data_IF_804739151914
#
_entry.id   IF_804739151914
#
_cell.length_a   1.000
_cell.length_b   1.000
_cell.length_c   1.000
_cell.angle_alpha   90.00
_cell.angle_beta   90.00
_cell.angle_gamma   90.00
#
_symmetry.space_group_name_H-M   'P 1'
#
loop_
_entity.id
_entity.type
_entity.pdbx_description
1 polymer ?
#
# COMPACT_ATOMS: atom_id res chain seq x y z
N UNK A 1 -10.95 -24.75 -5.98
CA UNK A 1 -10.53 -23.69 -5.50
C UNK A 1 -11.53 -22.70 -6.11
N UNK A 2 -11.63 -22.79 -6.95
CA UNK A 2 -12.83 -21.77 -8.29
C UNK A 2 -14.58 -21.94 -7.39
N UNK A 3 -14.70 -23.23 -6.71
CA UNK A 3 -16.13 -23.08 -6.32
C UNK A 3 -16.24 -23.08 -5.01
N UNK A 4 -15.55 -22.77 -4.48
CA UNK A 4 -15.16 -21.90 -2.64
C UNK A 4 -15.86 -21.07 -2.78
N UNK A 5 -15.71 -20.07 -3.57
CA UNK A 5 -16.15 -18.42 -4.25
C UNK A 5 -16.77 -18.28 -4.33
N UNK A 6 -17.95 -18.84 -5.39
CA UNK A 6 -19.04 -18.80 -5.77
C UNK A 6 -20.21 -19.17 -4.34
N UNK A 7 -19.75 -19.81 -3.54
CA UNK A 7 -20.54 -20.22 -2.30
C UNK A 7 -20.63 -19.00 -1.25
N UNK A 8 -19.19 -18.17 -1.10
CA UNK A 8 -19.09 -17.44 -0.22
C UNK A 8 -19.91 -15.60 -0.56
N UNK A 9 -20.02 -15.68 -2.00
CA UNK A 9 -20.93 -14.58 -2.48
C UNK A 9 -22.23 -14.91 -2.56
N UNK A 10 -22.80 -16.24 -2.73
CA UNK A 10 -24.30 -16.50 -2.46
C UNK A 10 -24.95 -16.24 -0.90
N UNK A 11 -24.00 -16.34 -0.10
CA UNK A 11 -24.30 -16.64 1.84
C UNK A 11 -24.50 -15.14 1.56
N UNK A 12 -23.97 -14.19 1.04
CA UNK A 12 -23.75 -12.65 1.40
C UNK A 12 -25.22 -12.47 0.88
N UNK A 13 -26.11 -12.67 0.23
CA UNK A 13 -27.41 -12.53 -0.81
C UNK A 13 -28.63 -12.88 0.60
N UNK A 14 -28.25 -13.90 0.97
CA UNK A 14 -29.70 -14.43 1.82
C UNK A 14 -29.59 -13.61 3.19
N UNK A 15 -29.49 -12.72 3.73
CA UNK A 15 -29.18 -12.26 5.45
C UNK A 15 -30.12 -10.51 4.78
N UNK A 16 -30.09 -10.26 3.25
CA UNK A 16 -31.24 -9.09 3.46
C UNK A 16 -32.62 -9.26 3.21
N UNK A 17 -33.45 -10.04 3.61
CA UNK A 17 -34.84 -9.89 3.85
C UNK A 17 -35.73 -10.99 4.78
N UNK A 18 -35.13 -10.24 6.68
CA UNK A 18 -36.03 -10.55 7.80
C UNK A 18 -36.00 -9.35 8.24
N UNK A 19 -37.18 -8.21 8.07
CA UNK A 19 -37.95 -7.52 9.16
C UNK A 19 -39.23 -7.15 8.48
N UNK A 20 -40.25 -7.78 8.28
CA UNK A 20 -41.53 -7.07 8.58
C UNK A 20 -42.83 -8.41 9.62
N UNK A 21 -42.14 -8.28 10.62
CA UNK A 21 -43.96 -8.66 11.42
C UNK A 21 -44.02 -7.51 12.76
N UNK A 22 -45.00 -7.17 12.70
CA UNK A 22 -45.41 -6.23 13.40
C UNK A 22 -47.03 -6.37 13.23
N UNK A 23 -48.00 -7.16 14.50
CA UNK A 23 -49.34 -7.84 14.14
C UNK A 23 -49.96 -6.14 14.91
N UNK A 24 -51.19 -5.96 14.54
CA UNK A 24 -52.27 -6.50 15.54
C UNK A 24 -53.94 -5.46 14.89
N UNK A 25 -54.85 -6.42 15.67
CA UNK A 25 -56.44 -6.40 15.83
C UNK A 25 -56.70 -5.00 16.05
N UNK A 26 -58.00 -5.38 15.60
CA UNK A 26 -59.02 -4.84 16.00
C UNK A 26 -59.59 -3.55 17.20
N UNK A 27 -60.01 -2.18 17.04
CA UNK A 27 -61.17 -2.22 17.30
C UNK A 27 -61.43 -0.38 17.60
N UNK A 28 -62.93 -0.39 16.99
CA UNK A 28 -63.45 0.46 16.89
C UNK A 28 -63.83 1.50 18.39
N UNK A 29 -63.71 3.03 18.51
CA UNK A 29 -64.43 3.76 18.93
C UNK A 29 -63.81 5.48 19.18
N UNK A 30 -65.12 5.90 19.10
CA UNK A 30 -65.20 7.83 18.22
C UNK A 30 -64.92 8.44 19.95
N UNK A 31 -64.15 9.41 19.29
CA UNK A 31 -64.18 11.07 20.31
C UNK A 31 -63.13 12.03 19.39
N UNK A 32 -64.44 12.65 18.72
CA UNK A 32 -63.61 14.29 18.51
C UNK A 32 -63.03 14.97 19.36
N UNK A 33 -61.62 15.45 18.78
CA UNK A 33 -61.80 17.02 18.99
C UNK A 33 -60.31 17.41 19.85
N UNK A 34 -58.91 16.94 19.57
CA UNK A 34 -57.58 17.23 19.38
C UNK A 34 -56.48 16.79 18.67
N UNK A 35 -57.00 15.84 18.20
CA UNK A 35 -55.71 14.82 17.44
C UNK A 35 -54.94 15.55 16.34
N UNK A 36 -55.75 16.56 15.40
CA UNK A 36 -55.61 16.74 14.32
C UNK A 36 -54.28 17.69 14.06
N UNK A 37 -53.91 18.29 15.05
CA UNK A 37 -52.70 19.00 15.24
C UNK A 37 -51.41 18.26 15.71
N UNK A 38 -51.83 17.11 16.11
CA UNK A 38 -50.98 16.06 16.80
C UNK A 38 -49.91 15.30 15.92
N UNK A 39 -51.11 14.67 15.33
CA UNK A 39 -50.52 13.71 14.11
C UNK A 39 -50.07 14.46 12.66
N UNK A 40 -50.57 15.87 12.70
CA UNK A 40 -49.72 16.84 12.00
C UNK A 40 -48.50 16.59 11.95
N UNK A 41 -47.95 17.46 13.25
CA UNK A 41 -46.59 17.69 14.29
C UNK A 41 -45.98 16.20 13.83
N UNK A 42 -46.33 15.02 14.51
CA UNK A 42 -45.74 14.02 14.16
C UNK A 42 -45.26 12.99 12.86
N UNK A 43 -46.22 13.81 12.00
CA UNK A 43 -45.87 13.17 10.53
C UNK A 43 -45.14 13.87 10.04
N UNK A 44 -45.07 16.01 10.75
CA UNK A 44 -43.72 16.75 9.96
C UNK A 44 -42.38 16.04 10.46
N UNK A 45 -42.85 15.78 11.79
CA UNK A 45 -40.91 14.91 12.35
C UNK A 45 -40.48 13.75 11.75
N UNK A 46 -41.72 13.08 11.36
CA UNK A 46 -41.31 11.24 11.32
C UNK A 46 -40.93 11.72 9.55
N UNK A 47 -41.50 12.74 8.53
CA UNK A 47 -40.99 12.68 7.28
C UNK A 47 -39.33 13.49 7.40
N UNK A 48 -39.34 14.64 8.55
CA UNK A 48 -38.10 14.95 8.46
C UNK A 48 -37.09 13.93 8.73
N UNK A 49 -37.01 13.10 9.94
CA UNK A 49 -36.24 12.05 10.44
C UNK A 49 -35.94 11.06 8.80
N UNK A 50 -37.27 10.41 8.64
CA UNK A 50 -36.89 10.06 6.80
C UNK A 50 -36.06 10.84 5.45
N UNK A 51 -36.17 11.97 5.53
CA UNK A 51 -35.46 12.67 5.12
C UNK A 51 -33.42 13.00 5.43
N UNK A 52 -33.60 13.19 6.68
CA UNK A 52 -32.28 13.17 7.02
C UNK A 52 -31.49 11.78 7.64
N UNK A 53 -32.42 10.72 7.54
CA UNK A 53 -32.37 9.37 7.48
C UNK A 53 -31.73 9.44 5.50
N UNK A 54 -32.27 9.64 4.89
CA UNK A 54 -31.86 9.15 3.83
C UNK A 54 -30.54 10.07 3.30
N UNK A 55 -30.61 11.60 3.60
CA UNK A 55 -29.41 12.56 3.02
C UNK A 55 -28.15 11.69 3.70
N UNK A 56 -28.34 11.42 4.74
CA UNK A 56 -27.01 10.53 5.66
C UNK A 56 -26.74 9.21 5.47
N UNK A 57 -27.62 8.53 4.33
CA UNK A 57 -27.75 7.35 3.76
C UNK A 57 -27.00 7.84 2.14
N UNK A 58 -27.40 8.60 1.62
CA UNK A 58 -26.57 9.09 0.35
C UNK A 58 -25.27 10.31 0.81
N UNK A 59 -25.21 10.51 1.35
CA UNK A 59 -24.10 10.95 1.83
C UNK A 59 -22.84 9.95 2.28
N UNK A 60 -23.17 8.79 3.02
CA UNK A 60 -22.55 7.74 2.99
C UNK A 60 -22.31 7.05 2.04
N UNK A 61 -23.07 6.77 0.92
CA UNK A 61 -22.32 5.83 0.02
C UNK A 61 -22.00 6.67 -1.35
N UNK A 62 -22.36 8.55 -1.35
CA UNK A 62 -20.78 8.79 -1.64
C UNK A 62 -19.73 9.39 -1.24
N UNK A 63 -19.22 8.72 -0.03
CA UNK A 63 -18.18 8.89 0.56
C UNK A 63 -17.72 7.40 0.37
N UNK A 64 -18.42 6.29 0.33
CA UNK A 64 -18.22 5.12 -0.03
C UNK A 64 -17.75 4.98 -1.22
N UNK A 65 -18.45 5.52 -2.02
CA UNK A 65 -18.02 5.51 -3.75
C UNK A 65 -16.71 6.63 -4.50
N UNK A 66 -16.68 7.62 -3.66
CA UNK A 66 -15.21 8.01 -4.08
C UNK A 66 -14.16 7.58 -3.13
N UNK A 67 -14.23 6.82 -1.68
CA UNK A 67 -13.33 6.18 -1.01
C UNK A 67 -12.94 4.85 -2.33
N UNK A 68 -13.72 4.27 -2.90
CA UNK A 68 -13.96 3.31 -3.92
C UNK A 68 -13.02 3.64 -5.21
N UNK A 69 -13.34 4.97 -5.61
CA UNK A 69 -12.78 6.01 -6.67
C UNK A 69 -11.19 5.43 -6.57
N UNK A 70 -10.86 6.24 -5.29
CA UNK A 70 -9.54 6.76 -4.75
C UNK A 70 -8.76 5.45 -4.83
N UNK A 71 -8.88 4.29 -4.38
CA UNK A 71 -8.48 3.28 -4.40
C UNK A 71 -8.21 2.27 -5.43
N UNK A 72 -8.96 2.65 -6.08
CA UNK A 72 -9.03 2.04 -7.76
C UNK A 72 -8.17 2.92 -8.38
N UNK A 73 -8.40 4.06 -8.28
CA UNK A 73 -6.97 5.08 -9.35
C UNK A 73 -5.27 4.40 -8.41
N UNK A 74 -5.37 4.59 -6.89
CA UNK A 74 -4.13 4.37 -6.56
C UNK A 74 -3.85 2.91 -7.05
N UNK A 75 -4.60 1.82 -7.36
CA UNK A 75 -3.88 0.64 -7.88
C UNK A 75 -3.74 0.92 -9.43
N UNK A 76 -4.44 1.52 -10.03
CA UNK A 76 -3.92 1.76 -11.38
C UNK A 76 -2.56 2.44 -11.42
N UNK A 77 -2.12 3.21 -10.39
CA UNK A 77 -1.01 3.87 -10.66
C UNK A 77 0.19 2.84 -10.00
N UNK A 78 0.02 2.26 -9.09
CA UNK A 78 0.38 0.87 -8.69
C UNK A 78 0.89 0.32 -10.08
N UNK A 79 0.14 0.17 -10.93
CA UNK A 79 0.62 -1.12 -11.93
C UNK A 79 1.54 0.01 -12.93
N UNK A 80 1.19 0.76 -13.19
CA UNK A 80 1.80 1.65 -13.76
C UNK A 80 3.63 1.97 -13.65
N UNK A 81 3.71 1.98 -12.07
CA UNK A 81 4.91 2.02 -11.02
C UNK A 81 5.71 1.21 -11.23
N UNK A 82 4.77 -0.14 -11.68
CA UNK A 82 5.44 -1.57 -11.57
C UNK A 82 6.32 -1.46 -12.98
N UNK A 83 5.50 -1.33 -14.03
CA UNK A 83 6.08 -1.42 -15.45
C UNK A 83 6.56 -0.52 -15.52
N UNK A 84 6.85 0.99 -15.12
CA UNK A 84 8.27 1.82 -15.10
C UNK A 84 9.00 0.88 -14.76
N UNK A 85 9.29 0.62 -13.48
CA UNK A 85 10.22 0.15 -12.47
C UNK A 85 10.57 -1.32 -13.03
N UNK A 86 9.97 -2.06 -14.36
CA UNK A 86 10.44 -2.80 -15.08
C UNK A 86 11.23 -2.38 -16.05
N UNK A 87 10.83 -1.91 -17.49
CA UNK A 87 11.58 -1.13 -17.87
C UNK A 87 12.55 -0.53 -17.58
N UNK A 88 12.71 0.26 -16.38
CA UNK A 88 14.48 0.29 -16.07
C UNK A 88 14.95 -0.46 -16.01
N UNK A 89 14.68 -1.60 -14.84
CA UNK A 89 15.56 -2.50 -14.13
C UNK A 89 16.14 -3.27 -15.61
N UNK A 90 15.75 -3.23 -17.05
CA UNK A 90 16.09 -3.47 -18.31
C UNK A 90 16.96 -3.18 -18.61
N UNK A 91 16.77 -1.70 -18.59
CA UNK A 91 17.85 -0.53 -18.95
C UNK A 91 19.08 -0.75 -18.62
N UNK A 92 18.92 -0.54 -16.73
CA UNK A 92 19.64 -0.31 -16.09
C UNK A 92 20.82 -2.01 -16.30
N UNK A 93 20.58 -3.08 -16.51
CA UNK A 93 21.10 -4.29 -16.21
C UNK A 93 21.82 -4.26 -17.89
N UNK A 94 21.37 -3.79 -19.10
CA UNK A 94 21.70 -3.71 -20.74
C UNK A 94 23.31 -2.98 -20.44
N UNK A 95 23.23 -1.38 -19.56
CA UNK A 95 23.91 -0.56 -19.70
C UNK A 95 25.30 -0.72 -18.17
N UNK A 96 24.91 -1.83 -17.39
CA UNK A 96 25.76 -2.13 -16.48
C UNK A 96 27.09 -3.79 -17.26
N UNK A 97 26.23 -4.34 -17.91
CA UNK A 97 26.73 -5.36 -18.56
C UNK A 97 28.07 -4.41 -19.39
N UNK A 98 27.66 -3.56 -20.14
CA UNK A 98 27.96 -2.27 -21.22
C UNK A 98 29.52 -2.27 -20.42
N UNK A 99 29.08 -1.29 -19.45
CA UNK A 99 30.26 -0.88 -18.47
C UNK A 99 31.30 -1.94 -17.82
N UNK A 100 30.61 -3.03 -17.81
CA UNK A 100 31.40 -3.97 -17.46
C UNK A 100 32.76 -5.09 -18.19
N UNK A 101 32.34 -4.47 -19.61
CA UNK A 101 32.93 -5.40 -20.97
C UNK A 101 34.36 -3.98 -21.01
N UNK A 102 33.65 -2.85 -20.85
CA UNK A 102 34.71 -1.16 -20.84
C UNK A 102 35.54 -1.28 -19.86
N UNK A 103 35.49 -1.83 -18.95
CA UNK A 103 36.53 -1.67 -17.23
C UNK A 103 37.59 -2.34 -17.76
N UNK A 104 37.79 -3.26 -18.18
CA UNK A 104 39.01 -4.67 -19.01
C UNK A 104 40.00 -3.26 -20.12
N UNK A 105 39.39 -2.48 -21.20
CA UNK A 105 39.82 -1.72 -21.99
C UNK A 105 40.38 -0.50 -20.80
N UNK A 106 39.54 0.01 -20.09
CA UNK A 106 39.66 1.20 -19.42
C UNK A 106 41.36 0.62 -18.59
N UNK A 107 40.98 -0.38 -18.10
CA UNK A 107 42.64 -0.77 -17.07
C UNK A 107 43.66 -0.90 -18.27
N UNK A 108 43.83 -0.85 -18.78
CA UNK A 108 44.45 -0.95 -20.23
C UNK A 108 44.97 0.17 -20.46
N UNK A 109 44.38 1.37 -20.57
CA UNK A 109 44.40 2.60 -21.39
C UNK A 109 44.50 3.63 -20.57
N UNK A 110 43.73 3.27 -18.99
CA UNK A 110 44.25 4.84 -18.38
C UNK A 110 45.59 5.28 -17.99
N UNK A 111 46.98 4.78 -18.10
CA UNK A 111 48.16 5.72 -18.40
C UNK A 111 48.77 5.41 -19.45
N UNK A 112 48.24 4.86 -20.60
CA UNK A 112 48.47 5.51 -22.17
C UNK A 112 48.11 6.78 -22.42
N UNK A 113 49.23 7.59 -23.18
CA UNK A 113 49.02 8.39 -24.22
C UNK A 113 48.53 8.78 -25.29
N UNK A 114 48.29 7.48 -25.99
CA UNK A 114 47.99 6.92 -27.19
C UNK A 114 46.69 7.86 -27.52
N UNK A 115 46.29 8.46 -28.23
CA UNK A 115 45.21 8.71 -29.00
C UNK A 115 43.63 8.05 -28.48
N UNK A 116 44.10 6.52 -29.40
CA UNK A 116 43.22 5.05 -29.39
C UNK A 116 42.47 5.44 -27.70
N UNK A 117 43.65 5.43 -27.05
CA UNK A 117 43.25 4.80 -25.45
C UNK A 117 43.23 6.19 -24.60
N UNK A 118 43.16 7.47 -25.05
CA UNK A 118 42.60 8.86 -24.44
C UNK A 118 40.71 8.41 -24.95
N UNK A 119 40.59 8.16 -26.56
CA UNK A 119 39.40 8.10 -26.84
C UNK A 119 38.28 7.06 -25.70
N UNK A 120 39.32 5.75 -25.76
CA UNK A 120 38.28 4.61 -24.76
C UNK A 120 37.92 5.38 -23.22
N UNK A 121 39.13 5.50 -22.74
CA UNK A 121 38.90 6.33 -21.50
C UNK A 121 38.07 7.34 -21.84
N UNK A 122 37.48 8.32 -22.85
CA UNK A 122 36.58 9.13 -22.62
C UNK A 122 35.24 8.68 -22.76
N UNK A 123 34.93 7.82 -23.52
CA UNK A 123 33.95 6.34 -23.85
C UNK A 123 33.40 5.70 -22.25
N UNK A 124 34.56 5.41 -21.65
CA UNK A 124 34.06 4.62 -20.49
C UNK A 124 33.77 5.18 -19.69
N UNK A 125 34.22 6.84 -19.32
CA UNK A 125 33.63 7.46 -18.52
C UNK A 125 31.95 8.02 -19.05
N UNK A 126 32.14 8.78 -19.93
CA UNK A 126 30.22 8.57 -20.65
C UNK A 126 29.86 7.58 -19.89
N UNK A 127 29.88 5.99 -20.49
CA UNK A 127 29.07 4.64 -20.12
C UNK A 127 29.20 4.76 -18.97
N UNK A 128 29.78 4.89 -17.74
CA UNK A 128 29.78 4.60 -16.59
C UNK A 128 28.93 5.90 -16.23
N UNK A 129 28.59 6.63 -16.51
CA UNK A 129 27.93 8.01 -15.98
C UNK A 129 26.79 7.58 -16.26
N UNK A 130 26.14 7.56 -17.61
CA UNK A 130 25.50 6.97 -18.66
C UNK A 130 24.42 5.38 -17.05
N UNK A 131 25.29 4.31 -16.73
CA UNK A 131 24.91 3.23 -16.06
C UNK A 131 24.74 3.90 -14.91
N UNK A 132 25.25 4.66 -13.99
CA UNK A 132 25.14 5.57 -12.53
C UNK A 132 23.77 6.39 -12.53
N UNK A 133 23.43 7.22 -13.57
CA UNK A 133 21.86 7.64 -13.62
C UNK A 133 21.25 6.36 -14.25
N UNK A 134 20.82 5.51 -14.74
CA UNK A 134 20.19 4.52 -14.30
C UNK A 134 19.97 3.45 -13.17
N UNK A 135 21.31 3.64 -12.35
CA UNK A 135 21.06 3.20 -11.41
C UNK A 135 20.00 4.34 -10.29
N UNK A 136 20.07 5.57 -10.27
CA UNK A 136 19.38 6.61 -9.78
C UNK A 136 18.06 5.96 -10.10
N UNK A 137 17.75 6.06 -11.63
CA UNK A 137 16.52 6.15 -12.02
C UNK A 137 15.89 4.60 -11.20
N UNK A 138 16.81 3.55 -11.54
CA UNK A 138 16.07 2.55 -11.09
C UNK A 138 15.75 2.43 -9.29
N UNK A 139 16.30 3.25 -8.39
CA UNK A 139 16.40 3.39 -7.34
C UNK A 139 14.93 4.30 -7.04
N UNK A 140 14.48 5.49 -7.95
CA UNK A 140 13.59 6.38 -8.13
C UNK A 140 12.59 5.23 -8.24
N UNK A 141 12.38 4.76 -9.49
CA UNK A 141 10.96 3.71 -9.71
C UNK A 141 10.82 3.08 -8.71
N UNK A 142 11.74 2.06 -7.81
CA UNK A 142 11.59 1.47 -7.01
C UNK A 142 10.52 2.15 -5.49
N UNK A 143 11.07 3.66 -5.17
CA UNK A 143 10.88 4.21 -4.39
C UNK A 143 9.36 4.75 -4.75
N UNK A 144 9.03 5.06 -5.72
CA UNK A 144 7.75 4.93 -6.40
C UNK A 144 6.32 4.47 -6.87
N UNK A 145 7.37 3.12 -6.56
CA UNK A 145 6.43 1.82 -6.70
C UNK A 145 6.17 1.78 -5.37
N UNK A 146 7.13 1.88 -4.28
CA UNK A 146 5.97 2.12 -2.31
C UNK A 146 5.52 2.95 -2.33
N UNK A 147 5.01 4.10 -2.95
CA UNK A 147 5.05 5.54 -2.44
C UNK A 147 3.51 4.68 -3.37
N UNK A 148 3.10 4.53 -4.55
CA UNK A 148 1.95 3.85 -4.82
C UNK A 148 1.30 2.49 -3.86
N UNK A 149 2.02 1.68 -3.48
CA UNK A 149 1.82 0.54 -2.79
C UNK A 149 0.97 0.81 -1.69
N UNK A 150 1.60 2.26 -0.52
CA UNK A 150 0.84 3.02 0.27
C UNK A 150 0.05 3.81 0.18
N UNK A 151 -0.40 4.51 -0.82
CA UNK A 151 -1.19 4.98 -0.88
C UNK A 151 -2.49 4.06 -1.57
N UNK A 152 -2.49 2.82 -1.88
CA UNK A 152 -3.69 2.21 -2.70
C UNK A 152 -3.66 0.80 -1.30
N UNK A 153 -2.68 1.20 -0.09
CA UNK A 153 -2.89 0.29 0.81
C UNK A 153 -4.44 0.80 1.78
N UNK A 154 -5.02 -0.34 2.03
CA UNK A 154 -6.35 0.01 3.25
C UNK A 154 -6.45 -0.60 4.10
N UNK A 155 -4.95 -1.28 4.45
CA UNK A 155 -4.43 -1.38 6.01
C UNK A 155 -3.83 -0.07 6.88
N UNK A 156 -3.45 0.47 6.19
CA UNK A 156 -2.73 1.85 6.80
C UNK A 156 -4.11 3.01 7.24
N UNK A 157 -3.64 3.23 8.37
CA UNK A 157 -4.61 4.79 8.70
C UNK A 157 -4.11 6.14 7.84
N UNK A 158 -4.69 6.91 7.55
CA UNK A 158 -4.34 8.21 6.70
C UNK A 158 -3.06 8.92 7.57
N UNK A 159 -2.92 8.79 8.35
CA UNK A 159 -1.46 9.05 9.19
C UNK A 159 -0.18 8.58 8.98
N UNK A 160 -0.21 7.31 9.23
CA UNK A 160 0.30 6.61 8.72
C UNK A 160 0.98 6.38 7.37
N UNK A 161 0.05 6.62 6.42
CA UNK A 161 0.16 7.41 4.54
C UNK A 161 0.54 8.36 5.15
N UNK A 162 0.33 9.39 5.75
CA UNK A 162 0.95 10.91 5.53
C UNK A 162 2.43 10.72 5.79
N UNK A 163 2.74 10.21 7.25
CA UNK A 163 4.03 9.68 7.65
C UNK A 163 4.93 8.69 6.75
N UNK A 164 4.78 7.81 6.21
CA UNK A 164 4.99 6.67 5.11
C UNK A 164 5.92 7.40 3.72
N UNK A 165 4.51 8.45 3.57
CA UNK A 165 4.84 9.39 2.28
C UNK A 165 6.14 10.16 2.14
N UNK A 166 5.49 11.12 3.07
CA UNK A 166 7.13 12.01 3.80
C UNK A 166 8.41 11.63 3.42
N UNK A 167 8.65 10.40 4.62
CA UNK A 167 9.88 9.74 4.61
C UNK A 167 10.34 9.13 3.09
N UNK A 168 9.15 8.96 1.76
CA UNK A 168 9.50 8.38 1.19
C UNK A 168 9.81 9.57 0.05
N UNK A 169 9.71 10.77 -0.31
CA UNK A 169 9.69 11.83 -0.56
C UNK A 169 11.10 12.37 -0.78
N UNK A 170 11.16 12.69 1.09
CA UNK A 170 12.75 13.12 1.40
C UNK A 170 13.72 12.66 0.24
N UNK A 171 13.77 10.60 0.59
CA UNK A 171 14.02 9.76 -0.10
C UNK A 171 14.35 10.21 -1.74
N UNK A 172 13.79 10.60 -2.35
CA UNK A 172 13.40 10.78 -3.72
C UNK A 172 13.96 11.88 -4.22
N UNK A 173 13.75 12.94 -3.10
CA UNK A 173 14.60 13.90 -3.20
C UNK A 173 16.32 14.06 -3.09
N UNK A 174 16.72 12.85 -2.51
CA UNK A 174 17.86 13.08 -2.31
C UNK A 174 18.41 12.23 -3.57
N UNK A 175 17.95 11.22 -3.94
CA UNK A 175 17.96 10.59 -5.31
C UNK A 175 17.97 11.36 -6.32
N UNK A 176 17.37 12.32 -6.59
CA UNK A 176 17.10 13.26 -7.51
C UNK A 176 18.11 14.31 -7.67
N UNK A 177 18.85 14.73 -6.50
CA UNK A 177 19.66 15.37 -6.50
C UNK A 177 20.99 15.00 -6.56
N UNK A 178 21.41 13.85 -6.57
CA UNK A 178 22.45 12.86 -6.66
C UNK A 178 22.78 12.40 -8.08
N UNK A 179 21.44 12.48 -8.46
CA UNK A 179 21.41 12.18 -10.00
C UNK A 179 21.59 13.21 -11.06
N UNK A 180 20.98 14.55 -10.69
CA UNK A 180 21.32 15.95 -10.93
C UNK A 180 23.10 16.08 -11.15
N UNK A 181 23.62 15.83 -9.81
CA UNK A 181 25.30 15.98 -9.96
C UNK A 181 25.85 15.09 -11.26
N UNK A 182 25.27 13.84 -11.53
CA UNK A 182 25.79 13.14 -12.50
C UNK A 182 24.95 13.25 -13.91
N UNK A 183 24.36 14.23 -13.83
CA UNK A 183 23.89 14.95 -15.41
C UNK A 183 24.73 15.83 -15.92
N UNK A 184 25.03 16.82 -14.92
CA UNK A 184 26.43 17.69 -14.94
C UNK A 184 28.06 17.37 -15.32
N UNK A 185 28.18 16.20 -15.20
CA UNK A 185 29.51 15.37 -15.48
C UNK A 185 29.45 15.34 -17.27
N UNK A 186 30.81 15.94 -17.89
CA UNK A 186 31.13 15.68 -19.35
C UNK A 186 32.34 15.37 -19.06
N UNK A 187 32.90 15.21 -20.71
CA UNK A 187 34.07 14.48 -21.10
C UNK A 187 35.29 15.29 -20.33
N UNK A 188 35.22 16.35 -20.05
CA UNK A 188 35.99 17.33 -19.08
C UNK A 188 36.14 16.97 -17.66
N UNK A 189 35.08 16.42 -17.35
CA UNK A 189 35.10 16.23 -15.56
C UNK A 189 36.10 15.20 -15.19
N UNK A 190 36.93 15.07 -14.13
CA UNK A 190 37.63 14.99 -13.85
C UNK A 190 37.70 13.02 -13.15
N UNK A 191 38.70 12.55 -13.29
CA UNK A 191 38.07 11.20 -12.43
C UNK A 191 37.97 11.27 -11.21
N UNK A 192 38.22 12.35 -10.05
CA UNK A 192 38.03 12.41 -9.16
C UNK A 192 36.32 12.87 -8.74
N UNK A 193 35.94 13.86 -9.33
CA UNK A 193 34.70 14.22 -9.20
C UNK A 193 33.82 13.16 -9.51
N UNK A 194 34.25 12.22 -10.72
CA UNK A 194 33.18 11.13 -10.99
C UNK A 194 32.88 9.98 -9.73
N UNK A 195 34.24 9.47 -9.26
CA UNK A 195 34.62 8.88 -8.11
C UNK A 195 33.47 9.46 -6.99
N UNK A 196 33.58 10.66 -6.33
CA UNK A 196 32.40 11.51 -5.49
C UNK A 196 31.37 11.52 -5.66
N UNK A 197 30.50 11.40 -7.27
CA UNK A 197 29.20 11.73 -7.39
C UNK A 197 29.01 10.57 -6.91
N UNK A 198 29.89 8.96 -7.42
CA UNK A 198 29.98 7.69 -7.41
C UNK A 198 29.34 7.64 -6.00
N UNK A 199 29.89 8.12 -4.75
CA UNK A 199 30.17 7.77 -3.88
C UNK A 199 28.44 8.04 -2.99
N UNK A 200 28.48 9.57 -3.32
CA UNK A 200 27.17 10.27 -3.10
C UNK A 200 26.01 9.36 -3.17
N UNK A 201 25.98 8.79 -4.79
CA UNK A 201 24.74 7.93 -4.94
C UNK A 201 24.47 7.17 -3.81
N UNK A 202 25.99 5.84 -3.79
CA UNK A 202 25.91 4.96 -3.11
C UNK A 202 25.52 4.79 -1.79
N UNK A 203 25.64 6.12 -1.02
CA UNK A 203 25.54 6.55 0.23
C UNK A 203 23.96 6.73 0.36
N UNK A 204 23.23 7.67 -0.75
CA UNK A 204 21.58 8.24 -0.63
C UNK A 204 21.11 6.88 -0.86
N UNK A 205 21.98 5.52 -1.72
CA UNK A 205 21.01 4.34 -1.92
C UNK A 205 21.04 3.41 -0.33
N UNK A 206 22.06 3.61 0.11
CA UNK A 206 22.31 2.92 0.95
C UNK A 206 21.47 3.21 2.82
N UNK A 207 21.21 4.83 2.63
CA UNK A 207 19.72 5.15 3.42
C UNK A 207 19.06 5.09 2.80
N UNK A 208 18.28 5.21 2.09
CA UNK A 208 17.05 4.73 1.05
C UNK A 208 16.86 3.17 1.51
N UNK A 209 17.71 2.15 1.10
CA UNK A 209 17.56 0.78 1.45
C UNK A 209 17.13 0.85 2.60
N UNK A 210 17.75 1.35 3.68
CA UNK A 210 16.97 0.87 5.13
C UNK A 210 15.42 1.34 5.63
N UNK A 211 15.62 2.72 4.97
CA UNK A 211 14.33 3.28 5.21
C UNK A 211 13.28 2.86 4.45
N UNK A 212 13.79 1.88 2.95
CA UNK A 212 12.91 1.51 2.43
C UNK A 212 12.08 -0.12 3.06
N UNK A 213 13.36 -0.52 3.36
CA UNK A 213 13.13 -1.92 4.89
C UNK A 213 11.54 -1.54 5.99
N UNK A 214 12.47 -0.57 6.11
CA UNK A 214 11.22 -0.50 7.10
C UNK A 214 9.76 0.46 7.07
N UNK A 215 9.78 0.91 5.59
CA UNK A 215 8.54 0.95 5.24
C UNK A 215 7.88 0.00 4.55
N UNK A 216 8.65 -1.12 4.03
CA UNK A 216 7.97 -2.26 3.48
C UNK A 216 7.52 -2.78 5.34
N UNK A 217 8.15 -2.85 5.85
CA UNK A 217 8.05 -4.08 7.07
C UNK A 217 6.89 -3.50 7.93
N UNK A 218 6.65 -2.10 8.36
CA UNK A 218 5.73 -1.24 8.57
C UNK A 218 4.57 -1.30 7.75
N UNK A 219 4.32 -1.34 6.12
CA UNK A 219 3.02 -1.87 5.82
C UNK A 219 2.56 -3.52 5.38
N UNK A 220 3.47 -4.27 5.55
CA UNK A 220 3.30 -5.53 6.05
C UNK A 220 2.85 -5.89 7.49
N UNK A 221 3.02 -5.24 8.26
CA UNK A 221 3.36 -5.24 9.66
C UNK A 221 1.21 -4.58 9.64
N UNK A 222 1.12 -3.38 9.13
CA UNK A 222 -0.55 -3.49 9.11
C UNK A 222 -0.98 -4.15 8.27
N UNK A 223 -0.96 -4.78 7.18
CA UNK A 223 -1.92 -6.27 6.69
C UNK A 223 -1.77 -7.22 7.65
N UNK A 224 -0.83 -7.61 8.43
CA UNK A 224 -1.04 -8.77 9.59
C UNK A 224 -2.05 -8.31 10.43
N UNK A 225 -1.50 -6.82 11.28
CA UNK A 225 -2.69 -6.59 12.09
C UNK A 225 -4.16 -6.79 11.85
N UNK A 226 -4.28 -6.48 10.17
CA UNK A 226 -6.05 -6.53 9.70
C UNK A 226 -6.16 -8.21 9.69
N UNK A 227 -5.23 -8.82 9.36
CA UNK A 227 -5.42 -10.66 8.96
C UNK A 227 -6.31 -11.21 10.81
N UNK A 228 -5.08 -10.73 12.04
CA UNK A 228 -5.13 -10.97 13.46
C UNK A 228 -6.81 -10.37 13.64
N UNK A 229 -6.91 -8.90 13.25
CA UNK A 229 -8.19 -8.47 13.94
C UNK A 229 -9.70 -9.31 13.10
N UNK A 230 -9.11 -10.12 11.84
CA UNK A 230 -9.92 -10.23 11.01
C UNK A 230 -10.08 -12.29 11.96
N UNK A 231 -9.17 -12.38 12.34
CA UNK A 231 -8.92 -13.80 12.71
C UNK A 231 -9.70 -13.98 13.73
N UNK A 232 -9.80 -12.88 15.06
CA UNK A 232 -10.35 -12.80 16.07
C UNK A 232 -11.80 -12.92 16.42
N UNK A 233 -12.12 -11.92 15.51
CA UNK A 233 -14.08 -11.68 15.02
C UNK A 233 -14.50 -13.30 14.63
N UNK A 234 -13.60 -14.11 13.50
CA UNK A 234 -13.81 -15.18 13.11
C UNK A 234 -13.47 -16.18 14.13
N UNK A 235 -12.64 -16.46 15.04
CA UNK A 235 -13.16 -16.83 16.66
C UNK A 235 -13.95 -16.96 17.52
N UNK A 236 -14.35 -15.67 17.55
CA UNK A 236 -15.44 -15.00 18.57
C UNK A 236 -16.71 -15.65 18.01
N UNK A 237 -16.98 -15.45 16.43
CA UNK A 237 -18.45 -15.90 16.13
C UNK A 237 -18.19 -17.32 16.30
N UNK A 238 -17.04 -17.69 15.72
CA UNK A 238 -17.39 -19.71 16.25
C UNK A 238 -17.72 -20.17 17.01
N UNK A 239 -17.09 -19.13 18.77
CA UNK A 239 -17.34 -19.96 20.20
C UNK A 239 -18.92 -19.16 20.33
N UNK A 240 -19.33 -17.85 19.68
CA UNK A 240 -21.04 -17.81 19.75
C UNK A 240 -21.31 -19.09 19.02
N UNK A 241 -21.47 -19.07 17.70
CA UNK A 241 -22.43 -20.52 17.10
C UNK A 241 -22.09 -22.41 18.04
N UNK A 242 -20.80 -22.13 18.52
CA UNK A 242 -20.56 -23.67 19.19
C UNK A 242 -21.14 -23.57 20.69
N UNK A 243 -21.16 -22.49 21.34
CA UNK A 243 -22.27 -22.50 21.91
C UNK A 243 -23.79 -23.29 22.22
N UNK A 244 -24.60 -22.45 20.95
CA UNK A 244 -25.53 -23.11 20.56
C UNK A 244 -25.60 -24.67 20.18
N UNK A 245 -24.65 -24.91 19.94
CA UNK A 245 -24.64 -26.90 19.73
C UNK A 245 -23.63 -27.55 20.64
N UNK A 246 -23.36 -27.03 21.54
CA UNK A 246 -22.81 -27.73 22.58
C UNK A 246 -22.07 -29.31 22.06
N UNK A 247 -20.74 -29.13 21.20
CA UNK A 247 -19.90 -30.04 20.37
C UNK A 247 -18.41 -29.72 21.30
N UNK A 248 -18.26 -30.90 22.24
CA UNK A 248 -16.88 -30.69 22.27
C UNK A 248 -15.99 -30.61 21.57
N UNK A 249 -15.85 -31.67 20.70
CA UNK A 249 -14.73 -31.28 19.50
C UNK A 249 -14.70 -30.04 18.80
N UNK A 250 -15.92 -29.07 18.79
CA UNK A 250 -15.98 -27.90 18.10
C UNK A 250 -15.13 -26.97 18.89
N UNK A 251 -15.51 -26.55 20.65
CA UNK A 251 -15.03 -26.29 21.62
C UNK A 251 -13.33 -26.20 21.27
N UNK A 252 -12.78 -27.42 21.18
CA UNK A 252 -11.62 -27.98 21.01
C UNK A 252 -10.74 -27.03 20.06
N UNK A 253 -11.49 -26.95 18.96
CA UNK A 253 -10.83 -26.78 18.21
C UNK A 253 -10.92 -25.08 17.85
N UNK A 254 -11.47 -24.91 18.34
CA UNK A 254 -11.77 -23.20 18.70
C UNK A 254 -10.71 -22.63 20.06
N UNK A 255 -10.71 -23.22 20.72
CA UNK A 255 -9.75 -23.06 21.53
C UNK A 255 -8.07 -23.08 21.09
N UNK A 256 -7.50 -24.59 20.05
CA UNK A 256 -6.49 -24.37 19.03
C UNK A 256 -6.41 -23.04 18.30
N UNK A 257 -7.87 -22.91 17.66
CA UNK A 257 -7.66 -21.73 16.85
C UNK A 257 -6.97 -20.44 17.17
N UNK A 258 -7.78 -20.20 18.93
CA UNK A 258 -7.49 -18.67 19.32
C UNK A 258 -6.47 -18.54 20.01
N UNK A 259 -6.17 -19.83 20.73
CA UNK A 259 -4.19 -19.70 21.07
C UNK A 259 -3.21 -19.77 19.84
N UNK A 260 -3.74 -20.49 18.33
CA UNK A 260 -2.82 -19.24 17.15
C UNK A 260 -3.02 -17.68 17.06
N UNK A 261 -4.25 -17.41 17.29
CA UNK A 261 -4.18 -15.80 17.22
C UNK A 261 -3.56 -15.28 18.42
N UNK A 262 -3.65 -15.77 19.88
CA UNK A 262 -2.77 -15.28 20.43
C UNK A 262 -0.87 -15.26 20.08
N UNK A 263 -0.37 -16.56 19.67
CA UNK A 263 0.62 -16.89 19.29
C UNK A 263 0.90 -15.81 17.66
N UNK A 264 -0.16 -15.52 16.91
CA UNK A 264 0.17 -14.81 15.87
C UNK A 264 0.11 -13.27 16.21
N UNK A 265 -0.49 -13.07 17.55
CA UNK A 265 -0.49 -11.37 17.97
C UNK A 265 1.20 -11.06 19.00
N UNK A 266 1.55 -12.17 19.30
CA UNK A 266 2.97 -12.04 20.58
C UNK A 266 4.18 -11.68 19.19
N UNK A 267 4.04 -12.86 17.75
CA UNK A 267 5.24 -12.93 17.03
C UNK A 267 5.27 -11.35 16.51
N UNK A 268 3.71 -11.03 16.08
CA UNK A 268 3.75 -9.70 15.59
C UNK A 268 4.48 -8.33 16.24
N UNK A 269 4.20 -8.35 17.89
CA UNK A 269 4.62 -7.18 18.42
C UNK A 269 6.13 -7.41 18.53
N UNK A 270 6.64 -9.12 18.91
CA UNK A 270 8.18 -8.79 18.69
C UNK A 270 8.72 -8.63 17.51
N UNK A 271 8.11 -8.76 16.32
CA UNK A 271 8.34 -8.36 14.89
C UNK A 271 8.43 -6.67 14.83
N UNK A 272 7.11 -6.62 15.36
CA UNK A 272 7.36 -4.87 15.58
C UNK A 272 8.35 -4.17 16.30
N UNK A 273 8.89 -4.49 16.85
CA UNK A 273 10.11 -3.74 18.05
C UNK A 273 11.25 -3.96 17.04
N UNK A 274 11.42 -4.78 15.77
CA UNK A 274 12.66 -4.74 15.03
C UNK A 274 12.69 -3.34 13.90
N UNK A 275 11.36 -2.97 13.71
CA UNK A 275 11.38 -2.35 12.56
C UNK A 275 10.47 -0.65 12.84
N UNK A 276 9.91 -0.57 14.11
CA UNK A 276 9.39 0.60 14.53
C UNK A 276 11.36 1.54 15.10
#
# INVERSE_FOLDING_TARGET
MKKLFVLLVMFLFVFSTISMAEDDNEASDDSSGSDQERERTENTERTQISDESKRKMIEQYNLRRKATQEVKDARLELVKARQEYKNVKESYQVKKQEVSRLKNQYEKCKLSEAETCKLKVKETKLKAKEQLINAADLILNKLGELKAKIQASTDLTEDEVSELIIKLDEQIAEVNEAKLTLENINEETSSEDIKEATKTIRESWHKVKVHYHKVVLRNFGARLRTLIAKAEILGNRAEEKAAEVNLEELNSLIEEYKTHIEQAKEQYNLAREKWE
#
